data_IF_930245061249
#
_entry.id   IF_930245061249
#
_cell.length_a   1.000
_cell.length_b   1.000
_cell.length_c   1.000
_cell.angle_alpha   90.00
_cell.angle_beta   90.00
_cell.angle_gamma   90.00
#
_symmetry.space_group_name_H-M   'P 1'
#
loop_
_entity.id
_entity.type
_entity.pdbx_description
1 polymer ?
#
# COMPACT_ATOMS: atom_id res chain seq x y z
N UNK A 1 -11.70 18.48 -4.15
CA UNK A 1 -11.94 17.63 -3.36
C UNK A 1 -10.66 16.71 -3.80
N UNK A 2 -9.55 16.70 -2.70
CA UNK A 2 -8.18 16.49 -3.42
C UNK A 2 -8.29 14.99 -2.71
N UNK A 3 -7.97 14.07 -3.82
CA UNK A 3 -7.53 12.94 -3.53
C UNK A 3 -6.38 12.74 -3.32
N UNK A 4 -5.68 12.83 -2.41
CA UNK A 4 -4.22 13.08 -1.74
C UNK A 4 -3.77 12.06 -1.73
N UNK A 5 -2.69 11.51 -2.33
CA UNK A 5 -2.07 9.96 -2.37
C UNK A 5 -2.80 8.62 -1.46
N UNK A 6 -3.57 8.01 -2.48
CA UNK A 6 -3.25 6.47 -2.46
C UNK A 6 -2.70 5.91 -2.63
N UNK A 7 -2.13 4.69 -1.63
CA UNK A 7 -0.79 3.89 -1.59
C UNK A 7 -1.73 2.49 -2.02
N UNK A 8 -1.03 2.06 -2.82
CA UNK A 8 -1.74 0.59 -3.08
C UNK A 8 -0.64 -0.35 -2.31
N UNK A 9 -1.19 -1.68 -2.13
CA UNK A 9 -0.50 -2.47 -1.27
C UNK A 9 -0.70 -3.66 -2.11
N UNK A 10 1.20 -4.14 -3.00
CA UNK A 10 0.68 -5.30 -3.54
C UNK A 10 1.56 -6.24 -2.65
N UNK A 11 0.73 -7.74 -2.69
CA UNK A 11 1.05 -8.93 -1.88
C UNK A 11 2.25 -9.29 -3.01
N UNK A 12 3.43 -9.69 -1.94
CA UNK A 12 4.94 -10.28 -2.61
C UNK A 12 4.53 -11.63 -3.47
N UNK A 13 3.85 -12.15 -3.17
CA UNK A 13 3.59 -14.04 -3.34
C UNK A 13 3.24 -13.70 -4.98
N UNK A 14 1.84 -13.17 -5.12
CA UNK A 14 0.90 -13.30 -6.62
C UNK A 14 1.12 -11.99 -7.27
N UNK A 15 1.96 -10.99 -6.52
CA UNK A 15 2.41 -9.32 -6.64
C UNK A 15 0.87 -8.41 -7.43
N UNK A 16 -0.18 -8.73 -6.97
CA UNK A 16 -1.29 -8.04 -7.20
C UNK A 16 -1.46 -7.32 -6.21
N UNK A 17 -2.45 -6.32 -6.69
CA UNK A 17 -2.68 -4.95 -5.36
C UNK A 17 -4.05 -5.52 -5.06
N UNK A 18 -4.00 -5.72 -3.46
CA UNK A 18 -5.38 -6.23 -3.14
C UNK A 18 -5.85 -5.12 -1.98
N UNK A 19 -4.99 -3.82 -1.68
CA UNK A 19 -5.76 -3.02 -0.73
C UNK A 19 -5.10 -1.75 -1.06
N UNK A 20 -5.93 -0.46 -1.12
CA UNK A 20 -5.67 0.85 -1.36
C UNK A 20 -5.67 1.35 0.27
N UNK A 21 -4.74 2.17 0.28
CA UNK A 21 -4.85 2.73 1.72
C UNK A 21 -4.49 4.35 1.38
N UNK A 22 -5.63 5.17 2.18
CA UNK A 22 -5.37 6.23 1.65
C UNK A 22 -4.89 7.12 3.08
N UNK A 23 -3.50 8.16 2.67
CA UNK A 23 -2.53 8.80 3.78
C UNK A 23 -3.03 10.17 3.37
N UNK A 24 -3.71 10.38 4.56
CA UNK A 24 -4.41 11.56 4.81
C UNK A 24 -3.43 12.60 4.83
N UNK A 25 -3.00 14.02 4.29
CA UNK A 25 -2.45 14.97 4.19
C UNK A 25 -2.09 15.78 5.31
N UNK A 26 -2.45 14.92 6.58
CA UNK A 26 -1.87 15.63 8.09
C UNK A 26 -1.05 15.30 9.00
N UNK A 27 0.02 15.84 8.81
CA UNK A 27 1.87 15.65 9.29
C UNK A 27 2.30 14.49 8.93
N UNK A 28 3.26 15.19 8.35
CA UNK A 28 4.90 14.27 8.03
C UNK A 28 4.86 13.59 6.85
N UNK A 29 5.38 14.95 6.12
CA UNK A 29 6.16 14.10 4.53
C UNK A 29 7.34 13.00 5.31
N UNK A 30 7.40 13.05 6.04
CA UNK A 30 9.03 12.04 6.32
C UNK A 30 8.65 10.68 6.48
N UNK A 31 7.34 10.44 6.92
CA UNK A 31 6.62 9.03 7.23
C UNK A 31 6.73 8.42 5.80
N UNK A 32 7.08 8.90 4.93
CA UNK A 32 6.89 8.67 2.91
C UNK A 32 7.91 7.88 2.82
N UNK A 33 8.93 7.28 3.70
CA UNK A 33 10.00 6.78 3.70
C UNK A 33 10.17 5.78 4.17
N UNK A 34 9.21 4.76 5.31
CA UNK A 34 8.82 3.69 5.55
C UNK A 34 7.89 2.84 4.65
N UNK A 35 8.89 2.15 4.24
CA UNK A 35 8.56 0.94 3.19
C UNK A 35 7.05 0.05 4.09
N UNK A 36 6.22 0.20 3.91
CA UNK A 36 4.83 -0.29 4.51
C UNK A 36 4.76 -1.70 4.35
N UNK A 37 5.21 -2.71 5.38
CA UNK A 37 5.27 -4.19 4.81
C UNK A 37 4.02 -4.95 5.71
N UNK A 38 3.06 -4.99 5.42
CA UNK A 38 1.73 -5.41 6.23
C UNK A 38 1.93 -6.91 6.20
N UNK A 39 1.65 -7.51 6.96
CA UNK A 39 1.14 -9.11 6.78
C UNK A 39 -0.04 -9.16 6.60
N UNK A 40 -0.94 -9.33 5.13
CA UNK A 40 -2.35 -9.31 4.90
C UNK A 40 -2.75 -10.79 4.57
N UNK A 41 -4.17 -11.24 4.28
CA UNK A 41 -4.73 -12.02 3.97
C UNK A 41 -4.90 -11.69 2.46
N UNK A 42 -3.90 -12.35 1.53
CA UNK A 42 -4.51 -12.53 0.47
C UNK A 42 -5.39 -13.27 -0.28
N UNK A 43 -6.69 -13.06 -0.81
CA UNK A 43 -7.55 -14.07 -1.04
C UNK A 43 -7.41 -14.62 -2.24
N UNK A 44 -6.35 -14.34 -3.47
CA UNK A 44 -5.50 -15.11 -4.19
C UNK A 44 -4.76 -16.36 -4.05
N UNK A 45 -4.51 -15.59 -2.81
CA UNK A 45 -3.10 -17.00 -2.21
C UNK A 45 -3.85 -18.00 -1.37
N UNK A 46 -5.15 -17.22 -0.59
CA UNK A 46 -5.72 -18.13 0.32
C UNK A 46 -5.19 -18.25 1.46
N UNK A 47 -3.88 -17.15 1.70
CA UNK A 47 -2.89 -17.36 2.89
C UNK A 47 -2.87 -15.54 3.45
N UNK A 48 -2.06 -15.75 4.64
CA UNK A 48 -1.64 -13.78 4.99
C UNK A 48 -0.24 -14.32 4.46
N UNK A 49 -0.24 -13.30 3.52
CA UNK A 49 1.20 -12.75 2.85
C UNK A 49 1.46 -11.37 3.43
N UNK A 50 3.02 -10.92 3.20
CA UNK A 50 3.90 -9.47 3.15
C UNK A 50 3.18 -8.85 2.14
N UNK A 51 2.49 -8.21 2.39
CA UNK A 51 2.07 -6.98 1.01
C UNK A 51 2.88 -5.85 1.26
N UNK A 52 3.35 -5.11 0.18
CA UNK A 52 4.11 -4.16 -0.01
C UNK A 52 3.95 -2.96 -0.41
N UNK A 53 4.08 -1.81 -0.07
CA UNK A 53 3.71 -0.45 -0.69
C UNK A 53 4.35 -0.56 -1.77
N UNK A 54 3.12 0.26 -3.09
CA UNK A 54 3.31 0.22 -4.12
C UNK A 54 3.07 1.51 -4.46
N UNK A 55 4.07 2.63 -4.76
CA UNK A 55 3.53 4.13 -4.45
C UNK A 55 2.38 4.29 -6.19
N UNK A 56 1.79 5.05 -6.29
CA UNK A 56 1.46 5.55 -7.24
C UNK A 56 2.13 6.72 -7.76
N UNK A 57 3.00 6.53 -8.80
CA UNK A 57 3.80 7.97 -8.99
C UNK A 57 2.73 8.59 -10.19
N UNK A 58 1.99 9.45 -9.32
CA UNK A 58 1.50 10.18 -10.12
C UNK A 58 2.58 10.94 -11.23
N UNK A 59 2.20 11.59 -12.58
CA UNK A 59 2.87 12.06 -13.81
C UNK A 59 2.80 13.25 -12.90
#
# INVERSE_FOLDING_TARGET
MSQERLIQLRCSNCKRINYYIGRSKGKDPKSAEKKLELKKFCKWCKKHTIHKESKIRGK
#
